data_IF_621256817167
#
_entry.id   IF_621256817167
#
_cell.length_a   1.000
_cell.length_b   1.000
_cell.length_c   1.000
_cell.angle_alpha   90.00
_cell.angle_beta   90.00
_cell.angle_gamma   90.00
#
_symmetry.space_group_name_H-M   'P 1'
#
loop_
_entity.id
_entity.type
_entity.pdbx_description
1 polymer ?
#
# COMPACT_ATOMS: atom_id res chain seq x y z
N UNK A 1 11.48 25.76 -29.23
CA UNK A 1 10.93 24.67 -29.02
C UNK A 1 10.94 23.83 -28.18
N UNK A 2 11.44 24.40 -26.67
CA UNK A 2 12.31 23.74 -25.69
C UNK A 2 11.06 23.63 -24.79
N UNK A 3 9.91 24.74 -24.38
CA UNK A 3 8.63 24.53 -23.36
C UNK A 3 8.00 23.73 -23.76
N UNK A 4 8.25 22.49 -24.28
CA UNK A 4 6.63 21.54 -24.62
C UNK A 4 7.36 20.37 -24.06
N UNK A 5 8.57 20.09 -24.43
CA UNK A 5 8.98 19.34 -23.81
C UNK A 5 9.08 18.72 -21.97
N UNK A 6 9.38 20.46 -21.81
CA UNK A 6 10.22 20.01 -20.19
C UNK A 6 8.06 20.37 -19.38
N UNK A 7 7.28 20.51 -19.93
CA UNK A 7 5.77 21.00 -19.77
C UNK A 7 5.48 19.36 -19.80
N UNK A 8 5.48 18.57 -20.67
CA UNK A 8 4.91 17.18 -20.89
C UNK A 8 6.13 16.22 -19.75
N UNK A 9 7.16 16.40 -19.64
CA UNK A 9 8.08 15.79 -18.39
C UNK A 9 7.17 16.31 -16.86
N UNK A 10 6.61 17.45 -16.80
CA UNK A 10 6.35 17.74 -15.47
C UNK A 10 4.59 17.46 -15.49
N UNK A 11 4.19 17.45 -16.48
CA UNK A 11 2.72 16.77 -16.32
C UNK A 11 3.10 15.31 -15.81
N UNK A 12 3.87 14.47 -16.49
CA UNK A 12 3.77 13.00 -16.85
C UNK A 12 4.30 12.64 -15.22
N UNK A 13 5.12 13.77 -14.51
CA UNK A 13 5.17 13.32 -13.15
C UNK A 13 4.02 13.63 -12.29
N UNK A 14 3.75 14.68 -12.45
CA UNK A 14 2.75 14.78 -11.87
C UNK A 14 0.95 13.77 -11.85
N UNK A 15 0.94 13.33 -12.97
CA UNK A 15 0.59 11.72 -13.35
C UNK A 15 0.95 10.90 -12.48
N UNK A 16 2.13 10.49 -12.15
CA UNK A 16 2.81 9.18 -11.71
C UNK A 16 2.46 9.57 -10.40
N UNK A 17 2.56 10.82 -9.55
CA UNK A 17 2.20 11.14 -8.21
C UNK A 17 0.84 10.88 -7.97
N UNK A 18 0.08 11.17 -8.61
CA UNK A 18 -1.20 11.20 -8.41
C UNK A 18 -1.43 9.69 -8.41
N UNK A 19 -1.08 8.57 -9.52
CA UNK A 19 -1.47 7.27 -9.55
C UNK A 19 -0.49 6.52 -8.18
N UNK A 20 0.41 7.35 -7.81
CA UNK A 20 1.09 6.54 -6.42
C UNK A 20 0.28 6.96 -5.18
N UNK A 21 -0.14 7.84 -5.39
CA UNK A 21 -1.22 8.26 -4.30
C UNK A 21 -2.45 7.27 -4.24
N UNK A 22 -3.10 7.60 -5.36
CA UNK A 22 -4.35 7.05 -5.34
C UNK A 22 -4.38 5.14 -4.66
N UNK A 23 -3.10 4.87 -5.65
CA UNK A 23 -2.71 3.67 -5.55
C UNK A 23 -2.83 3.28 -3.53
N UNK A 24 -1.55 3.75 -3.03
CA UNK A 24 -1.52 3.82 -1.62
C UNK A 24 -2.61 4.15 -0.59
N UNK A 25 -3.69 4.94 -1.18
CA UNK A 25 -4.77 5.61 -0.53
C UNK A 25 -5.57 4.08 -0.31
N UNK A 26 -6.17 3.40 -1.63
CA UNK A 26 -6.90 2.27 -1.95
C UNK A 26 -5.99 0.76 -1.08
N UNK A 27 -5.10 1.06 -0.88
CA UNK A 27 -4.21 -0.18 -0.10
C UNK A 27 -4.44 -0.20 1.53
N UNK A 28 -4.44 1.42 1.92
CA UNK A 28 -4.82 1.51 2.95
C UNK A 28 -6.15 1.22 3.10
N UNK A 29 -6.92 2.25 2.50
CA UNK A 29 -8.24 1.56 2.98
C UNK A 29 -9.14 0.11 3.28
N UNK A 30 -8.14 -0.67 2.54
CA UNK A 30 -8.35 -2.33 2.75
C UNK A 30 -7.91 -2.64 4.00
N UNK A 31 -6.40 -2.11 4.41
CA UNK A 31 -5.62 -2.26 6.08
C UNK A 31 -6.58 -1.94 6.99
N UNK A 32 -7.11 -1.00 6.66
CA UNK A 32 -8.07 -0.37 7.65
C UNK A 32 -9.25 -1.24 8.14
N UNK A 33 -9.90 -1.55 6.73
CA UNK A 33 -10.93 -2.62 7.66
C UNK A 33 -10.77 -3.76 8.10
N UNK A 34 -9.50 -4.23 7.56
CA UNK A 34 -8.97 -5.43 8.50
C UNK A 34 -9.01 -5.30 10.35
N UNK A 35 -8.79 -3.39 10.61
CA UNK A 35 -8.44 -3.64 12.00
C UNK A 35 -9.77 -3.30 11.79
N UNK A 36 -11.11 -2.20 11.51
CA UNK A 36 -12.13 -2.13 11.88
C UNK A 36 -13.10 -3.76 12.05
N UNK A 37 -13.10 -4.88 11.09
CA UNK A 37 -13.19 -6.33 11.34
C UNK A 37 -12.44 -6.60 12.94
N UNK A 38 -11.14 -6.39 13.27
CA UNK A 38 -10.79 -6.72 14.36
C UNK A 38 -11.38 -6.45 15.54
N UNK A 39 -11.69 -5.05 15.69
CA UNK A 39 -12.42 -4.43 17.13
C UNK A 39 -13.47 -4.73 16.86
N UNK A 40 -14.82 -4.96 15.79
CA UNK A 40 -16.14 -5.45 16.19
C UNK A 40 -15.75 -6.71 16.24
N UNK A 41 -15.20 -7.89 16.59
CA UNK A 41 -14.70 -9.35 16.82
C UNK A 41 -14.52 -9.07 18.60
N UNK A 42 -13.22 -8.21 18.82
CA UNK A 42 -13.35 -8.11 20.32
C UNK A 42 -14.42 -7.66 21.30
N UNK A 43 -15.31 -6.56 20.40
CA UNK A 43 -16.60 -5.91 21.18
C UNK A 43 -17.72 -7.22 21.38
N UNK A 44 -17.64 -8.03 20.27
CA UNK A 44 -17.84 -9.32 20.32
C UNK A 44 -17.56 -10.56 21.60
N UNK A 45 -16.19 -10.09 22.20
CA UNK A 45 -15.75 -11.03 22.67
C UNK A 45 -15.71 -12.37 22.19
N UNK A 46 -14.94 -12.28 20.61
CA UNK A 46 -14.67 -13.43 20.23
C UNK A 46 -12.86 -13.14 19.77
N UNK A 47 -12.26 -12.20 19.85
CA UNK A 47 -11.24 -11.96 20.38
C UNK A 47 -10.82 -10.99 21.35
N UNK A 48 -9.47 -11.90 22.37
CA UNK A 48 -8.82 -11.16 23.59
C UNK A 48 -8.22 -9.99 23.29
N UNK A 49 -7.73 -9.63 23.94
CA UNK A 49 -7.29 -8.19 24.23
C UNK A 49 -4.91 -8.42 22.98
N UNK A 50 -5.21 -9.22 23.13
CA UNK A 50 -3.67 -10.18 22.87
C UNK A 50 -3.66 -10.36 21.15
N UNK A 51 -5.01 -11.11 20.89
CA UNK A 51 -5.73 -11.15 19.80
C UNK A 51 -5.88 -9.74 18.89
N UNK A 52 -6.17 -8.90 19.34
CA UNK A 52 -6.37 -7.72 18.69
C UNK A 52 -5.09 -6.57 18.42
N UNK A 53 -4.01 -7.12 19.83
CA UNK A 53 -3.34 -5.97 19.61
C UNK A 53 -2.28 -6.86 18.46
N UNK A 54 -2.19 -8.50 18.30
CA UNK A 54 -1.84 -8.73 17.31
C UNK A 54 -2.35 -8.49 15.53
N UNK A 55 -3.39 -7.97 15.55
CA UNK A 55 -3.99 -7.16 14.44
C UNK A 55 -3.75 -6.00 14.15
N UNK A 56 -3.62 -5.38 15.21
CA UNK A 56 -2.89 -3.91 14.99
C UNK A 56 -1.14 -3.77 14.60
N UNK A 57 -0.80 -4.69 15.68
CA UNK A 57 0.82 -5.13 14.94
C UNK A 57 1.12 -5.28 13.52
N UNK A 58 0.13 -6.36 13.11
CA UNK A 58 0.38 -6.84 11.70
C UNK A 58 -0.47 -5.54 10.71
N UNK A 59 -1.10 -4.85 10.85
CA UNK A 59 -1.86 -3.37 10.24
C UNK A 59 -0.30 -2.75 10.26
N UNK A 60 0.45 -2.33 11.06
CA UNK A 60 1.66 -1.43 11.56
C UNK A 60 2.39 -1.70 10.53
N UNK A 61 2.68 -3.25 10.55
CA UNK A 61 3.87 -3.64 9.58
C UNK A 61 3.54 -3.86 7.99
N UNK A 62 2.47 -4.34 7.63
CA UNK A 62 1.54 -4.27 6.42
C UNK A 62 1.78 -2.59 5.88
N UNK A 63 1.70 -1.65 6.69
CA UNK A 63 1.33 -0.09 6.58
C UNK A 63 3.29 0.14 6.32
N UNK A 64 3.85 -0.40 6.66
CA UNK A 64 5.24 0.24 6.65
C UNK A 64 5.79 -0.46 5.39
N UNK A 65 5.62 -1.61 4.56
CA UNK A 65 6.16 -2.28 3.39
C UNK A 65 5.25 -1.65 2.54
N UNK A 66 3.99 -0.72 2.38
CA UNK A 66 3.39 0.20 1.53
C UNK A 66 3.65 0.88 1.64
N UNK A 67 4.30 2.08 2.37
CA UNK A 67 4.85 3.52 2.08
C UNK A 67 6.18 2.79 1.87
N UNK A 68 7.34 1.64 2.10
CA UNK A 68 8.27 1.91 1.29
C UNK A 68 8.15 1.49 -0.13
N UNK A 69 7.34 0.68 -0.31
CA UNK A 69 6.77 0.35 -1.88
C UNK A 69 6.50 1.79 -2.72
N UNK A 70 5.88 2.47 -1.97
CA UNK A 70 5.41 3.65 -2.78
C UNK A 70 6.21 4.80 -2.15
N UNK A 71 7.27 4.96 -0.96
CA UNK A 71 7.97 5.64 -0.98
C UNK A 71 9.18 6.25 -2.46
N UNK A 72 9.77 4.84 -2.58
CA UNK A 72 10.34 4.37 -3.55
C UNK A 72 9.89 4.75 -4.71
N UNK A 73 8.97 4.67 -5.30
CA UNK A 73 7.98 5.15 -6.10
C UNK A 73 8.22 6.41 -6.49
N UNK A 74 7.17 7.65 -5.18
CA UNK A 74 7.87 8.93 -5.18
C UNK A 74 9.25 9.49 -5.24
N UNK A 75 10.50 8.73 -5.93
CA UNK A 75 11.47 9.11 -6.27
C UNK A 75 12.37 8.81 -7.59
N UNK A 76 11.61 7.19 -7.85
CA UNK A 76 12.76 6.63 -8.72
C UNK A 76 10.94 5.85 -9.55
N UNK A 77 11.59 5.92 -11.19
CA UNK A 77 11.41 5.56 -12.06
C UNK A 77 10.97 3.67 -12.26
N UNK A 78 11.55 3.02 -11.27
CA UNK A 78 11.07 1.58 -11.18
C UNK A 78 9.98 1.72 -10.32
N UNK A 79 9.71 2.41 -9.37
CA UNK A 79 8.65 2.57 -8.34
C UNK A 79 7.06 2.99 -9.23
N UNK A 80 7.27 3.90 -9.80
CA UNK A 80 6.11 4.51 -10.85
C UNK A 80 5.53 3.45 -11.63
N UNK A 81 6.58 2.72 -12.06
CA UNK A 81 6.21 1.86 -13.34
C UNK A 81 5.77 0.41 -12.77
N UNK A 82 6.09 0.22 -11.49
CA UNK A 82 5.58 -0.82 -10.37
C UNK A 82 3.67 -0.50 -10.35
N UNK A 83 3.93 0.85 -9.82
CA UNK A 83 2.34 1.18 -9.60
C UNK A 83 1.78 1.66 -10.66
N UNK A 84 1.92 1.93 -11.93
CA UNK A 84 1.29 1.68 -13.43
C UNK A 84 1.52 0.24 -13.66
N UNK A 85 1.82 -0.90 -13.56
CA UNK A 85 1.62 -2.32 -13.71
C UNK A 85 0.45 -2.61 -12.70
N UNK A 86 0.09 -1.77 -11.64
CA UNK A 86 -0.41 -2.43 -10.65
C UNK A 86 -2.20 -1.61 -10.44
N UNK A 87 -2.20 -0.11 -10.89
CA UNK A 87 -2.98 0.59 -11.26
C UNK A 87 -4.20 0.17 -12.56
N UNK A 88 -3.21 -0.59 -13.53
CA UNK A 88 -4.01 -0.32 -14.40
C UNK A 88 -4.58 -1.74 -14.77
N UNK A 89 -4.87 -2.78 -13.96
CA UNK A 89 -5.57 -3.80 -13.65
C UNK A 89 -4.81 -5.08 -15.13
N UNK A 90 -3.96 -5.19 -14.88
CA UNK A 90 -2.65 -6.01 -15.34
C UNK A 90 -2.89 -7.28 -14.65
N UNK A 91 -2.41 -8.34 -15.12
CA UNK A 91 -1.75 -9.55 -14.45
C UNK A 91 -1.03 -9.38 -13.20
N UNK A 92 -0.89 -8.47 -12.63
CA UNK A 92 0.11 -8.00 -11.31
C UNK A 92 -1.24 -9.22 -9.99
N UNK A 93 -0.34 -9.90 -9.54
CA UNK A 93 -0.96 -10.53 -8.11
C UNK A 93 -0.75 -9.87 -7.22
N UNK A 94 -2.42 -9.98 -6.85
CA UNK A 94 -2.86 -9.42 -5.47
C UNK A 94 -1.24 -9.02 -4.18
N UNK A 95 -1.15 -7.90 -4.50
CA UNK A 95 -0.07 -7.44 -2.97
C UNK A 95 -0.65 -7.84 -2.17
N UNK A 96 -0.66 -9.06 -1.18
CA UNK A 96 -1.15 -8.75 0.22
C UNK A 96 -0.30 -8.55 1.24
N UNK A 97 -0.34 -7.30 1.25
CA UNK A 97 0.29 -6.66 2.12
C UNK A 97 0.44 -6.88 3.86
N UNK A 98 -0.65 -7.54 4.00
CA UNK A 98 -0.90 -8.49 5.46
C UNK A 98 0.47 -9.51 5.49
N UNK A 99 0.54 -10.33 4.54
CA UNK A 99 1.78 -11.53 4.04
C UNK A 99 3.43 -10.82 4.10
N UNK A 100 2.99 -9.93 3.29
CA UNK A 100 4.54 -9.16 3.36
C UNK A 100 5.17 -8.23 4.55
N UNK A 101 3.71 -8.04 6.12
CA UNK A 101 3.93 -7.68 6.67
C UNK A 101 4.13 -8.42 7.66
N UNK A 102 4.29 -10.35 7.75
CA UNK A 102 5.42 -10.66 8.60
C UNK A 102 6.30 -10.80 8.31
N UNK A 103 6.84 -11.26 9.82
CA UNK A 103 8.28 -11.55 9.90
C UNK A 103 8.38 -12.85 9.22
N UNK A 104 9.72 -13.89 8.84
CA UNK A 104 9.73 -14.64 7.88
C UNK A 104 9.21 -15.69 9.01
N UNK A 105 8.81 -16.78 8.28
CA UNK A 105 8.42 -18.05 9.05
C UNK A 105 9.26 -18.51 8.94
N UNK A 106 10.24 -18.35 10.15
CA UNK A 106 11.63 -19.38 11.07
C UNK A 106 10.75 -20.86 11.53
N UNK A 107 10.98 -21.39 10.81
CA UNK A 107 10.89 -23.03 10.62
C UNK A 107 12.46 -23.76 12.03
#
# INVERSE_FOLDING_TARGET
MTQDIATGSKARRQADFALVGSYYEAQLAELLERVREGFARYDAKELNAFDLDDVIHRYKRATRELWKFCGDATGSRAGVDRAHARGDGGPGEVVDWRERGNPPRHG
#
